data_IF_961715350075
#
_entry.id   IF_961715350075
#
_cell.length_a   1.000
_cell.length_b   1.000
_cell.length_c   1.000
_cell.angle_alpha   90.00
_cell.angle_beta   90.00
_cell.angle_gamma   90.00
#
_symmetry.space_group_name_H-M   'P 1'
#
loop_
_entity.id
_entity.type
_entity.pdbx_description
1 polymer ?
#
# COMPACT_ATOMS: atom_id res chain seq x y z
N UNK A 1 3.09 -2.48 15.11
CA UNK A 1 3.57 -2.89 14.08
C UNK A 1 3.06 -4.53 14.20
N UNK A 2 1.78 -4.53 13.58
CA UNK A 2 1.63 -5.91 13.73
C UNK A 2 1.43 -6.20 11.68
N UNK A 3 1.10 -5.53 11.17
CA UNK A 3 1.14 -5.56 9.81
C UNK A 3 2.45 -6.40 9.24
N UNK A 4 3.75 -6.43 9.61
CA UNK A 4 4.68 -6.84 9.25
C UNK A 4 4.81 -8.45 9.38
N UNK A 5 3.63 -8.88 9.94
CA UNK A 5 3.61 -10.49 10.70
C UNK A 5 2.69 -10.93 9.11
N UNK A 6 1.69 -10.10 8.26
CA UNK A 6 1.06 -10.72 8.19
C UNK A 6 0.43 -9.70 6.48
N UNK A 7 1.49 -9.38 5.68
CA UNK A 7 1.57 -8.00 4.94
C UNK A 7 0.56 -8.88 3.88
N UNK A 8 -0.34 -9.82 3.85
CA UNK A 8 -1.30 -10.41 2.52
C UNK A 8 -2.77 -9.73 3.25
N UNK A 9 -2.67 -9.98 4.67
CA UNK A 9 -4.01 -9.42 5.03
C UNK A 9 -4.45 -7.93 5.20
N UNK A 10 -3.25 -7.65 5.43
CA UNK A 10 -3.10 -5.84 5.33
C UNK A 10 -3.53 -5.57 4.29
N UNK A 11 -2.62 -5.97 2.78
CA UNK A 11 -2.99 -5.64 1.80
C UNK A 11 -4.28 -5.90 1.35
N UNK A 12 -4.92 -6.77 1.67
CA UNK A 12 -6.21 -7.34 1.26
C UNK A 12 -7.33 -6.03 1.78
N UNK A 13 -7.28 -6.11 3.18
CA UNK A 13 -7.63 -4.63 3.93
C UNK A 13 -7.55 -3.64 3.00
N UNK A 14 -6.32 -2.95 2.65
CA UNK A 14 -6.02 -2.29 1.75
C UNK A 14 -6.62 -1.92 0.35
N UNK A 15 -6.82 -3.33 0.02
CA UNK A 15 -7.54 -3.50 -1.33
C UNK A 15 -8.95 -2.79 -1.34
N UNK A 16 -9.46 -3.68 -0.13
CA UNK A 16 -10.69 -3.59 0.09
C UNK A 16 -11.11 -2.07 0.67
N UNK A 17 -10.63 -1.25 1.13
CA UNK A 17 -10.72 0.14 1.65
C UNK A 17 -10.50 0.75 0.25
N UNK A 18 -9.63 0.43 -0.96
CA UNK A 18 -9.57 0.94 -2.31
C UNK A 18 -10.73 0.46 -3.70
N UNK A 19 -11.24 -0.01 -2.67
CA UNK A 19 -12.62 -1.16 -3.77
C UNK A 19 -12.03 -1.55 -4.51
N UNK A 20 -10.56 -2.29 -4.73
CA UNK A 20 -9.76 -3.80 -5.14
C UNK A 20 -9.89 -4.77 -4.45
N UNK A 21 -9.67 -5.68 -5.42
CA UNK A 21 -9.76 -7.17 -5.36
C UNK A 21 -8.39 -7.66 -4.16
N UNK A 22 -8.65 -8.28 -3.42
CA UNK A 22 -7.55 -9.04 -2.46
C UNK A 22 -6.74 -9.46 -3.09
N UNK A 23 -7.00 -10.06 -4.58
CA UNK A 23 -5.76 -10.71 -5.52
C UNK A 23 -4.85 -9.98 -6.22
N UNK A 24 -5.33 -8.57 -5.98
CA UNK A 24 -4.19 -7.47 -6.43
C UNK A 24 -2.53 -7.45 -5.90
N UNK A 25 -2.46 -7.45 -4.41
CA UNK A 25 -1.13 -7.32 -3.95
C UNK A 25 -0.66 -8.11 -3.42
N UNK A 26 -0.80 -9.58 -3.65
CA UNK A 26 -0.82 -10.86 -3.31
C UNK A 26 0.11 -11.67 -4.49
N UNK A 27 -0.87 -11.55 -5.93
CA UNK A 27 -0.99 -12.58 -6.92
C UNK A 27 -0.16 -11.49 -8.21
N UNK A 28 -0.07 -10.32 -8.06
CA UNK A 28 0.47 -9.33 -9.21
C UNK A 28 2.03 -8.82 -8.40
N UNK A 29 3.55 -9.03 -9.08
CA UNK A 29 4.56 -8.38 -8.87
C UNK A 29 4.25 -6.76 -9.36
N UNK A 30 3.82 -6.14 -8.21
CA UNK A 30 3.51 -4.81 -8.50
C UNK A 30 2.44 -4.39 -8.25
N UNK A 31 1.05 -5.54 -7.39
CA UNK A 31 -0.08 -4.85 -7.07
C UNK A 31 0.05 -3.63 -5.66
N UNK A 32 1.47 -4.05 -4.71
CA UNK A 32 1.95 -2.62 -3.93
C UNK A 32 2.07 -1.67 -4.53
N UNK A 33 2.84 -1.63 -5.32
CA UNK A 33 3.54 -0.42 -6.17
C UNK A 33 2.02 0.66 -6.65
N UNK A 34 1.14 -0.75 -7.14
CA UNK A 34 -0.26 -0.06 -7.63
C UNK A 34 -0.88 1.03 -6.55
N UNK A 35 -1.32 -0.09 -5.18
CA UNK A 35 -2.11 1.13 -4.42
C UNK A 35 -0.96 2.18 -3.59
N UNK A 36 0.39 1.79 -4.09
CA UNK A 36 1.08 2.99 -3.00
C UNK A 36 0.93 4.11 -3.50
N UNK A 37 0.94 3.81 -5.24
CA UNK A 37 1.05 5.05 -6.09
C UNK A 37 -0.74 5.39 -6.17
N UNK A 38 -1.54 4.81 -6.39
CA UNK A 38 -2.87 4.95 -6.06
C UNK A 38 -3.10 5.57 -4.66
N UNK A 39 -2.47 5.22 -3.83
CA UNK A 39 -2.54 6.55 -1.95
C UNK A 39 -2.23 7.65 -1.96
N UNK A 40 -1.27 8.00 -2.82
CA UNK A 40 0.00 9.18 -3.52
C UNK A 40 -1.24 9.88 -4.05
N UNK A 41 -1.69 9.54 -5.43
CA UNK A 41 -2.59 10.07 -6.60
C UNK A 41 -4.11 10.19 -5.22
N UNK A 42 -4.90 9.39 -4.98
CA UNK A 42 -6.14 10.15 -3.76
C UNK A 42 -5.48 11.40 -2.90
N UNK A 43 -4.37 11.31 -2.33
CA UNK A 43 -3.90 12.00 -1.27
C UNK A 43 -2.82 13.47 -1.98
N UNK A 44 -2.96 13.40 -3.23
CA UNK A 44 -2.14 14.54 -3.80
C UNK A 44 -0.76 14.46 -3.46
N UNK A 45 -0.30 13.56 -2.72
CA UNK A 45 0.87 13.77 -2.04
C UNK A 45 2.26 13.68 -3.35
N UNK A 46 2.81 14.92 -3.36
CA UNK A 46 3.93 14.88 -4.51
C UNK A 46 5.02 13.85 -3.93
N UNK A 47 5.55 12.82 -5.18
CA UNK A 47 6.46 12.30 -4.86
C UNK A 47 7.05 11.31 -6.89
N UNK A 48 8.14 10.98 -6.54
CA UNK A 48 8.51 10.32 -7.64
C UNK A 48 8.42 8.65 -8.16
N UNK A 49 7.64 8.04 -8.81
CA UNK A 49 7.40 6.44 -9.11
C UNK A 49 8.82 6.10 -8.27
N UNK A 50 9.73 6.31 -9.11
CA UNK A 50 11.60 5.97 -9.18
C UNK A 50 11.53 6.12 -7.30
N UNK A 51 11.14 6.85 -6.45
CA UNK A 51 11.88 6.88 -5.55
C UNK A 51 10.58 5.92 -4.60
N UNK A 52 9.33 6.18 -5.27
CA UNK A 52 8.97 4.72 -4.62
C UNK A 52 9.08 3.11 -4.98
N UNK A 53 9.48 2.90 -6.03
CA UNK A 53 10.19 2.15 -6.61
C UNK A 53 11.20 1.61 -5.38
N UNK A 54 12.06 2.18 -5.60
CA UNK A 54 13.44 2.05 -4.41
C UNK A 54 12.78 1.79 -2.91
N UNK A 55 11.88 2.36 -2.89
CA UNK A 55 11.51 2.15 -1.02
C UNK A 55 10.78 1.21 -0.98
N UNK A 56 10.36 0.70 -1.87
CA UNK A 56 9.28 -0.81 -2.26
C UNK A 56 9.94 -2.05 -2.24
N UNK A 57 11.64 -1.78 -2.99
CA UNK A 57 12.72 -2.94 -2.85
C UNK A 57 13.32 -3.24 -2.11
N UNK A 58 13.38 -1.35 -1.12
CA UNK A 58 14.39 -1.71 -0.02
C UNK A 58 13.57 -2.23 1.09
N UNK A 59 12.48 -1.05 1.52
CA UNK A 59 11.05 -2.02 2.60
C UNK A 59 10.05 -1.83 2.53
N UNK A 60 9.32 -2.71 1.58
CA UNK A 60 8.19 -2.83 1.20
C UNK A 60 7.05 -2.77 2.02
N UNK A 61 7.36 -3.54 2.95
CA UNK A 61 6.54 -3.75 4.61
C UNK A 61 6.25 -2.09 5.52
N UNK A 62 7.23 -1.74 5.47
CA UNK A 62 7.33 -0.38 6.13
C UNK A 62 6.59 0.58 5.31
N UNK A 63 6.80 0.60 3.92
CA UNK A 63 5.67 1.25 3.37
C UNK A 63 3.98 0.78 3.64
N UNK A 64 4.09 -0.50 3.21
CA UNK A 64 2.53 -0.86 3.03
C UNK A 64 1.74 -0.49 4.81
N UNK A 65 2.65 -0.24 5.48
CA UNK A 65 2.33 0.02 6.98
C UNK A 65 1.83 1.39 7.07
N UNK A 66 3.28 2.42 6.52
CA UNK A 66 2.72 3.96 6.42
C UNK A 66 1.77 3.79 5.19
N UNK A 67 1.06 3.55 4.29
CA UNK A 67 0.39 3.56 3.72
C UNK A 67 -1.28 3.24 4.59
N UNK A 68 -1.15 1.88 5.17
CA UNK A 68 -2.10 1.47 6.33
C UNK A 68 -2.64 2.60 7.44
N UNK A 69 -1.33 3.30 8.14
CA UNK A 69 -1.82 3.98 8.93
C UNK A 69 -2.50 5.63 8.11
N UNK A 70 -2.00 6.03 7.01
CA UNK A 70 -2.24 6.81 6.33
C UNK A 70 -4.27 7.06 5.99
N UNK A 71 -4.56 5.46 5.24
CA UNK A 71 -5.48 4.73 5.46
C UNK A 71 -6.68 5.54 6.43
N UNK A 72 -5.91 4.58 7.66
CA UNK A 72 -6.85 4.53 9.39
C UNK A 72 -6.85 5.73 9.67
N UNK A 73 -6.36 6.79 9.17
CA UNK A 73 -5.92 8.24 10.08
C UNK A 73 -7.39 8.80 8.93
N UNK A 74 -7.62 8.58 7.76
CA UNK A 74 -8.37 8.97 7.02
C UNK A 74 -9.25 8.16 7.02
N UNK A 75 -9.91 7.21 7.69
CA UNK A 75 -11.32 6.55 7.83
C UNK A 75 -11.29 5.83 6.69
N UNK A 76 -10.58 5.72 5.75
CA UNK A 76 -11.12 4.50 4.65
C UNK A 76 -10.54 3.19 4.96
N UNK A 77 -10.00 3.17 5.97
CA UNK A 77 -9.78 1.60 6.11
C UNK A 77 -10.59 1.19 8.04
#
# INVERSE_FOLDING_TARGET
CLGTFVPCILGCQLASAMNESCCVPNMLHGGLMGMRIKGRMQYNIGGTICNDWCTTNFCGVCVLCQLARELRSKGAM
#
